data_IF_137534062609
#
_entry.id   IF_137534062609
#
_cell.length_a   1.000
_cell.length_b   1.000
_cell.length_c   1.000
_cell.angle_alpha   90.00
_cell.angle_beta   90.00
_cell.angle_gamma   90.00
#
_symmetry.space_group_name_H-M   'P 1'
#
loop_
_entity.id
_entity.type
_entity.pdbx_description
1 polymer ?
#
# COMPACT_ATOMS: atom_id res chain seq x y z
N UNK A 1 -26.97 -31.69 -14.00
CA UNK A 1 -25.47 -31.46 -14.71
C UNK A 1 -25.34 -30.45 -13.40
N UNK A 2 -24.23 -31.28 -12.65
CA UNK A 2 -23.75 -30.93 -11.37
C UNK A 2 -22.55 -29.12 -12.14
N UNK A 3 -22.93 -28.09 -11.22
CA UNK A 3 -22.16 -26.86 -11.04
C UNK A 3 -20.84 -26.95 -10.32
N UNK A 4 -19.77 -27.63 -10.17
CA UNK A 4 -19.17 -27.85 -9.32
C UNK A 4 -17.93 -27.03 -9.39
N UNK A 5 -17.09 -26.37 -8.07
CA UNK A 5 -16.34 -25.29 -7.99
C UNK A 5 -15.39 -25.74 -6.89
N UNK A 6 -14.01 -25.57 -7.00
CA UNK A 6 -13.30 -26.10 -5.99
C UNK A 6 -12.28 -25.04 -5.36
N UNK A 7 -12.66 -25.22 -4.09
CA UNK A 7 -11.66 -24.05 -3.04
C UNK A 7 -9.96 -24.70 -2.70
N UNK A 8 -9.14 -24.09 -2.23
CA UNK A 8 -7.74 -24.60 -2.18
C UNK A 8 -7.22 -24.40 -0.74
N UNK A 9 -7.26 -24.70 0.29
CA UNK A 9 -6.92 -24.56 1.77
C UNK A 9 -5.22 -24.29 1.43
N UNK A 10 -4.67 -23.38 1.31
CA UNK A 10 -3.33 -22.94 1.66
C UNK A 10 -2.67 -22.92 2.74
N UNK A 11 -2.23 -24.31 3.60
CA UNK A 11 -1.77 -24.04 4.95
C UNK A 11 -0.70 -23.27 4.98
N UNK A 12 -0.16 -22.39 5.84
CA UNK A 12 1.44 -22.17 6.00
C UNK A 12 1.53 -22.03 7.40
N UNK A 13 2.30 -23.27 7.36
CA UNK A 13 2.60 -23.41 9.18
C UNK A 13 3.65 -22.88 9.63
N UNK A 14 3.35 -21.60 9.99
CA UNK A 14 4.77 -21.08 10.88
C UNK A 14 4.47 -21.48 12.49
N UNK A 15 5.09 -21.63 13.56
CA UNK A 15 4.94 -21.95 14.99
C UNK A 15 4.30 -20.82 15.52
N UNK A 16 2.85 -20.80 16.38
CA UNK A 16 1.89 -19.66 16.63
C UNK A 16 2.77 -18.94 17.71
N UNK A 17 2.70 -17.68 17.34
CA UNK A 17 2.86 -16.19 18.31
C UNK A 17 1.25 -15.93 18.38
N UNK A 18 0.59 -16.05 19.42
CA UNK A 18 -0.85 -15.58 19.69
C UNK A 18 -1.15 -14.40 18.97
N UNK A 19 -1.41 -14.20 17.37
CA UNK A 19 -1.89 -13.32 16.29
C UNK A 19 -2.96 -12.98 16.86
N UNK A 20 -3.11 -11.43 17.25
CA UNK A 20 -4.31 -11.13 17.71
C UNK A 20 -4.86 -10.48 16.87
N UNK A 21 -6.01 -10.18 16.39
CA UNK A 21 -7.11 -9.88 15.40
C UNK A 21 -7.05 -8.65 14.56
N UNK A 22 -5.77 -8.21 13.48
CA UNK A 22 -5.81 -7.52 12.56
C UNK A 22 -5.69 -7.60 11.07
N UNK A 23 -6.67 -7.36 10.86
CA UNK A 23 -6.55 -7.39 9.01
C UNK A 23 -5.33 -6.89 8.23
N UNK A 24 -4.88 -7.50 7.30
CA UNK A 24 -3.75 -7.47 6.46
C UNK A 24 -4.07 -6.39 5.58
N UNK A 25 -5.36 -5.25 5.33
CA UNK A 25 -4.93 -3.99 5.04
C UNK A 25 -5.18 -3.27 6.48
N UNK A 26 -5.53 -3.18 7.70
CA UNK A 26 -5.65 -2.98 8.50
C UNK A 26 -3.94 -3.09 8.76
N UNK A 27 -3.14 -3.93 8.50
CA UNK A 27 -1.95 -3.38 8.08
C UNK A 27 -1.52 -2.64 6.84
N UNK A 28 -1.32 -0.93 7.60
CA UNK A 28 -0.14 -0.09 7.13
C UNK A 28 -0.33 0.68 6.12
N UNK A 29 -1.16 1.83 6.70
CA UNK A 29 -0.68 2.96 5.87
C UNK A 29 0.64 3.67 6.35
N UNK A 30 1.72 2.91 5.95
CA UNK A 30 3.09 3.34 6.44
C UNK A 30 3.24 5.13 5.78
N UNK A 31 2.97 6.03 6.65
CA UNK A 31 3.52 7.11 6.29
C UNK A 31 2.32 7.74 5.00
N UNK A 32 0.98 7.59 4.66
CA UNK A 32 0.42 7.82 3.88
C UNK A 32 0.61 9.42 3.44
N UNK A 33 1.08 9.98 1.94
CA UNK A 33 0.64 11.36 1.76
C UNK A 33 -0.49 11.56 1.51
N UNK A 34 -0.85 12.65 2.09
CA UNK A 34 -2.65 13.05 1.83
C UNK A 34 -2.01 14.59 1.01
N UNK A 35 -1.18 14.92 0.99
CA UNK A 35 -0.73 16.07 -0.42
C UNK A 35 0.50 17.09 0.68
N UNK A 36 0.80 17.92 -0.06
CA UNK A 36 1.64 19.37 0.48
C UNK A 36 1.09 20.43 -0.12
N UNK A 37 0.67 21.10 0.95
CA UNK A 37 0.70 22.48 1.22
C UNK A 37 1.67 23.82 1.07
N UNK A 38 1.75 23.87 -0.84
CA UNK A 38 2.68 24.95 -0.60
C UNK A 38 1.78 26.50 -0.18
N UNK A 39 3.17 27.38 0.17
CA UNK A 39 2.33 28.70 0.57
C UNK A 39 2.09 29.19 -0.84
N UNK A 40 1.38 30.31 -0.75
CA UNK A 40 1.30 31.13 -2.17
C UNK A 40 0.78 30.83 -3.07
N UNK A 41 0.49 29.17 -3.49
CA UNK A 41 0.17 28.46 -4.43
C UNK A 41 -1.16 28.46 -4.65
N UNK A 42 -1.61 28.44 -5.66
CA UNK A 42 -3.38 28.47 -5.34
C UNK A 42 -3.76 26.87 -5.64
N UNK A 43 -3.09 25.75 -6.48
CA UNK A 43 -3.39 24.85 -6.25
C UNK A 43 -3.75 24.02 -4.86
N UNK A 44 -2.93 24.69 -3.76
CA UNK A 44 -2.57 24.72 -2.41
C UNK A 44 -4.26 25.19 -2.21
N UNK A 45 -4.49 26.40 -2.18
CA UNK A 45 -5.46 27.10 -1.59
C UNK A 45 -6.83 26.29 -2.14
N UNK A 46 -6.86 25.92 -3.35
CA UNK A 46 -7.91 25.05 -4.03
C UNK A 46 -8.23 23.54 -3.19
N UNK A 47 -7.24 22.93 -2.77
CA UNK A 47 -6.97 21.43 -2.54
C UNK A 47 -7.29 21.63 -0.71
N UNK A 48 -6.86 22.52 -0.21
CA UNK A 48 -6.72 22.36 1.18
C UNK A 48 -7.35 23.84 2.00
N UNK A 49 -8.10 24.61 0.97
CA UNK A 49 -8.67 26.05 1.85
C UNK A 49 -7.77 26.06 2.18
N UNK A 50 -6.08 26.41 1.81
CA UNK A 50 -5.45 27.58 2.53
C UNK A 50 -5.52 28.79 2.25
N UNK A 51 -5.78 29.06 3.45
CA UNK A 51 -5.74 30.99 3.51
C UNK A 51 -4.82 31.69 4.83
N UNK A 52 -4.78 32.84 4.84
CA UNK A 52 -3.66 33.61 5.46
C UNK A 52 -4.64 34.92 5.30
N UNK A 53 -4.70 35.82 7.03
CA UNK A 53 -4.39 36.85 7.39
C UNK A 53 -2.84 37.70 7.96
N UNK A 54 -1.75 36.85 7.73
CA UNK A 54 -1.02 37.37 8.05
C UNK A 54 -0.30 37.30 9.11
N UNK A 55 -1.27 36.50 10.08
CA UNK A 55 -0.71 36.66 11.85
C UNK A 55 -1.14 35.33 11.90
N UNK A 56 -2.34 34.28 11.07
CA UNK A 56 -2.57 33.08 11.23
C UNK A 56 -2.86 32.56 10.05
N UNK A 57 -2.79 31.37 9.90
CA UNK A 57 -2.57 30.48 8.53
C UNK A 57 -3.69 29.10 8.60
N UNK A 58 -4.76 29.26 7.75
CA UNK A 58 -6.10 28.29 8.02
C UNK A 58 -5.86 27.25 6.80
N UNK A 59 -5.94 26.01 7.02
CA UNK A 59 -6.20 25.19 6.31
C UNK A 59 -7.26 23.65 6.65
N UNK A 60 -7.41 23.15 5.82
CA UNK A 60 -8.42 21.75 6.17
C UNK A 60 -7.51 20.68 5.38
N UNK A 61 -7.91 19.39 6.63
CA UNK A 61 -7.52 18.08 6.05
C UNK A 61 -8.84 17.18 6.25
N UNK A 62 -9.22 16.58 5.53
CA UNK A 62 -10.20 15.97 5.43
C UNK A 62 -10.15 14.66 5.29
N UNK A 63 -11.16 13.63 5.81
CA UNK A 63 -10.87 12.08 6.10
C UNK A 63 -10.83 11.43 4.54
N UNK A 64 -11.96 12.21 3.72
CA UNK A 64 -12.03 11.41 2.17
C UNK A 64 -10.97 11.60 1.55
N UNK A 65 -9.86 11.50 1.54
CA UNK A 65 -8.26 11.97 1.23
C UNK A 65 -7.74 10.60 2.05
N UNK A 66 -8.57 9.73 2.60
CA UNK A 66 -7.66 8.41 2.23
C UNK A 66 -8.29 7.21 2.70
N UNK A 67 -7.76 6.46 1.40
CA UNK A 67 -8.20 5.16 0.41
C UNK A 67 -9.20 4.12 1.27
N UNK A 68 -8.19 4.29 2.85
CA UNK A 68 -9.18 3.54 3.95
C UNK A 68 -9.24 3.71 5.02
N UNK A 69 -10.52 3.48 5.84
CA UNK A 69 -10.82 3.74 7.25
C UNK A 69 -9.99 2.75 7.80
N UNK A 70 -9.34 3.72 8.44
CA UNK A 70 -8.17 2.42 9.25
C UNK A 70 -8.03 3.10 10.90
N UNK A 71 -8.25 1.84 11.43
CA UNK A 71 -8.44 2.11 13.05
C UNK A 71 -7.45 2.83 13.66
N UNK A 72 -7.41 3.51 14.64
CA UNK A 72 -6.03 3.62 15.24
C UNK A 72 -4.56 4.84 14.52
N UNK A 73 -4.89 5.28 13.09
CA UNK A 73 -4.47 6.06 12.50
C UNK A 73 -4.62 7.72 12.93
N UNK A 74 -3.56 8.40 12.31
CA UNK A 74 -3.04 9.68 13.42
C UNK A 74 -2.36 10.89 11.54
N UNK A 75 -2.91 12.16 11.63
CA UNK A 75 -2.53 13.09 11.12
C UNK A 75 -1.06 13.65 11.33
N UNK A 76 -0.11 13.31 10.50
CA UNK A 76 0.90 14.22 10.73
C UNK A 76 1.18 15.32 9.63
N UNK A 77 1.96 16.33 10.38
CA UNK A 77 2.22 17.08 9.70
C UNK A 77 4.19 17.66 10.01
N UNK A 78 4.15 17.33 8.95
CA UNK A 78 6.08 18.02 8.85
C UNK A 78 6.38 18.90 8.14
N UNK A 79 6.93 19.75 8.86
CA UNK A 79 7.20 21.01 8.39
C UNK A 79 9.13 21.22 8.68
N UNK A 80 10.11 21.32 7.81
CA UNK A 80 11.42 21.59 8.15
C UNK A 80 11.52 23.41 8.59
N UNK A 81 10.67 23.74 7.84
CA UNK A 81 10.95 25.44 7.99
C UNK A 81 9.78 26.10 8.89
N UNK A 82 9.38 25.21 9.54
CA UNK A 82 8.85 25.97 11.01
C UNK A 82 9.53 26.49 12.02
N UNK A 83 9.26 28.23 12.54
CA UNK A 83 9.88 28.52 13.31
C UNK A 83 9.55 28.29 14.75
N UNK A 84 10.64 28.74 15.22
CA UNK A 84 10.60 27.86 17.24
C UNK A 84 9.40 28.88 17.79
N UNK A 85 8.31 27.98 18.39
CA UNK A 85 7.60 28.41 19.46
C UNK A 85 6.17 29.25 18.38
N UNK A 86 6.29 28.71 17.28
CA UNK A 86 4.69 28.49 16.43
C UNK A 86 4.03 27.36 16.73
N UNK A 87 2.99 28.30 17.52
CA UNK A 87 2.05 27.43 17.67
C UNK A 87 0.94 27.06 17.06
N UNK A 88 -0.14 25.71 17.33
CA UNK A 88 -0.75 24.93 16.47
C UNK A 88 -2.23 24.58 17.19
N UNK A 89 -3.42 25.30 16.65
CA UNK A 89 -4.70 25.24 16.90
C UNK A 89 -5.04 24.13 16.46
N UNK A 90 -5.94 23.32 16.68
CA UNK A 90 -7.10 21.75 16.01
C UNK A 90 -8.16 21.99 16.50
N UNK A 91 -9.61 21.96 15.46
CA UNK A 91 -10.73 22.79 15.86
C UNK A 91 -10.55 23.41 17.16
N UNK A 92 -9.49 24.60 16.92
CA UNK A 92 -9.73 25.99 18.13
C UNK A 92 -9.87 25.42 19.31
N UNK A 93 -8.70 24.43 19.47
CA UNK A 93 -8.19 23.39 20.71
C UNK A 93 -6.14 23.84 20.39
N UNK A 94 -5.61 24.46 21.31
CA UNK A 94 -4.14 24.31 21.10
C UNK A 94 -3.91 23.30 21.23
N UNK A 95 -3.03 22.93 20.48
CA UNK A 95 -1.67 21.67 20.26
C UNK A 95 -0.30 21.83 21.05
N UNK A 96 -0.45 23.01 21.28
CA UNK A 96 1.19 23.63 21.98
C UNK A 96 2.00 23.93 20.25
N UNK A 97 3.13 24.02 20.83
CA UNK A 97 4.25 24.54 19.94
C UNK A 97 4.05 23.20 18.37
N UNK A 98 4.40 23.81 17.48
CA UNK A 98 4.48 22.82 16.25
C UNK A 98 6.16 22.61 16.05
N UNK A 99 6.68 21.68 15.64
CA UNK A 99 7.91 20.91 15.24
C UNK A 99 8.10 20.54 14.07
N UNK A 100 9.45 20.23 13.75
CA UNK A 100 9.63 19.30 12.37
C UNK A 100 8.69 18.38 12.38
N UNK A 101 8.76 17.65 13.23
CA UNK A 101 7.18 16.36 12.88
C UNK A 101 5.88 16.82 14.32
N UNK A 102 4.72 16.84 13.42
CA UNK A 102 3.92 17.36 14.85
C UNK A 102 2.65 16.43 14.49
N UNK A 103 2.33 15.46 15.69
CA UNK A 103 1.26 14.18 15.33
C UNK A 103 -0.13 15.21 16.13
N UNK A 104 -1.37 15.11 15.17
CA UNK A 104 -2.70 15.50 15.44
C UNK A 104 -2.87 14.64 16.37
N UNK A 105 -4.06 15.20 17.50
CA UNK A 105 -5.27 14.53 18.82
C UNK A 105 -5.74 13.52 17.17
N UNK A 106 -6.11 12.22 18.17
CA UNK A 106 -6.86 11.20 17.80
C UNK A 106 -8.32 11.18 18.44
N UNK A 107 -9.22 11.13 17.83
CA UNK A 107 -9.61 10.00 16.67
C UNK A 107 -9.73 11.15 15.51
N UNK A 108 -9.17 10.41 14.47
CA UNK A 108 -9.26 10.49 12.72
C UNK A 108 -11.04 10.87 12.79
N UNK A 109 -11.18 11.96 12.04
CA UNK A 109 -12.46 12.46 11.89
C UNK A 109 -13.83 11.35 10.86
N UNK A 110 -15.04 11.47 11.05
CA UNK A 110 -15.37 10.80 10.28
C UNK A 110 -15.67 11.16 8.42
N UNK A 111 -16.05 10.10 7.79
CA UNK A 111 -16.09 10.79 6.33
C UNK A 111 -17.04 11.90 6.27
N UNK A 112 -16.45 12.44 5.57
CA UNK A 112 -16.88 13.76 5.28
C UNK A 112 -17.05 15.28 6.45
N UNK A 113 -16.28 14.35 7.57
CA UNK A 113 -15.73 15.47 8.41
C UNK A 113 -14.92 16.37 7.62
N UNK A 114 -14.18 17.76 8.46
CA UNK A 114 -13.02 18.18 8.30
C UNK A 114 -12.31 18.95 9.29
N UNK A 115 -11.52 18.46 9.35
CA UNK A 115 -10.05 19.38 10.61
C UNK A 115 -9.74 20.26 9.91
N UNK A 116 -9.82 21.55 10.86
CA UNK A 116 -9.66 22.96 10.78
C UNK A 116 -8.53 22.75 11.40
N UNK A 117 -7.26 23.35 10.69
CA UNK A 117 -5.64 23.68 11.32
C UNK A 117 -5.68 25.10 11.45
N UNK A 118 -4.97 25.51 11.70
CA UNK A 118 -4.66 26.81 12.33
C UNK A 118 -3.29 27.11 12.84
N UNK A 119 -2.40 27.67 12.54
CA UNK A 119 -0.77 27.69 12.86
C UNK A 119 -0.72 29.51 13.52
N UNK A 120 -0.44 29.96 13.99
CA UNK A 120 -0.21 31.32 14.59
C UNK A 120 0.96 31.44 14.84
N UNK A 121 1.54 32.85 13.33
CA UNK A 121 2.27 33.50 12.79
C UNK A 121 2.27 33.69 11.22
N UNK A 122 3.18 34.39 10.55
CA UNK A 122 2.89 34.88 9.61
C UNK A 122 4.00 33.73 8.75
N UNK A 123 3.43 33.27 7.63
CA UNK A 123 4.10 32.26 6.88
C UNK A 123 5.14 32.78 6.28
N UNK A 124 6.33 31.42 6.68
CA UNK A 124 7.88 32.18 6.30
C UNK A 124 8.13 31.99 4.40
N UNK A 125 8.82 32.75 3.77
CA UNK A 125 8.69 32.53 2.57
C UNK A 125 9.73 31.25 1.81
N UNK A 126 8.61 30.53 0.94
CA UNK A 126 8.70 29.58 0.45
C UNK A 126 8.48 28.09 1.34
N UNK A 127 7.33 28.32 2.36
CA UNK A 127 7.21 27.62 3.82
C UNK A 127 6.01 26.41 2.87
N UNK A 128 6.40 25.10 2.82
CA UNK A 128 5.64 24.41 2.85
C UNK A 128 5.23 22.80 4.20
N UNK A 129 3.67 22.77 3.48
CA UNK A 129 3.38 21.73 4.63
C UNK A 129 3.45 20.37 4.17
N UNK A 130 4.02 19.43 4.29
CA UNK A 130 3.82 17.90 4.01
C UNK A 130 2.69 17.46 5.15
N UNK A 131 1.75 16.66 4.43
CA UNK A 131 0.85 16.16 5.17
C UNK A 131 0.77 14.56 5.18
N UNK A 132 0.89 14.05 6.18
CA UNK A 132 0.84 12.70 6.19
C UNK A 132 -0.22 11.56 6.92
N UNK A 133 -0.42 10.68 7.16
CA UNK A 133 -1.37 9.49 7.82
C UNK A 133 -0.74 8.43 8.15
N UNK A 134 -0.66 8.32 9.73
CA UNK A 134 -0.35 7.41 9.94
C UNK A 134 -0.71 6.23 11.01
N UNK A 135 -1.09 4.96 11.10
CA UNK A 135 -1.16 4.21 12.28
C UNK A 135 0.18 3.60 13.56
N UNK A 136 1.30 4.39 13.24
CA UNK A 136 2.38 4.18 14.06
C UNK A 136 2.38 4.47 15.64
N UNK A 137 1.23 5.17 16.08
CA UNK A 137 0.91 5.33 17.18
C UNK A 137 0.49 3.98 17.97
N UNK A 138 -0.37 3.43 16.97
CA UNK A 138 -1.03 2.21 17.58
C UNK A 138 -0.65 1.10 18.02
N UNK A 139 0.73 1.07 16.49
CA UNK A 139 1.70 0.00 16.76
C UNK A 139 3.03 0.21 17.57
N UNK A 140 3.18 1.43 18.05
CA UNK A 140 3.85 1.50 19.50
C UNK A 140 3.07 1.57 20.49
N UNK A 141 1.90 1.25 20.74
CA UNK A 141 1.36 1.08 22.04
C UNK A 141 1.20 2.83 22.54
N UNK A 142 1.29 3.84 22.13
CA UNK A 142 1.55 5.19 22.44
C UNK A 142 0.38 5.95 22.24
N UNK A 143 0.50 6.96 22.12
CA UNK A 143 -0.44 8.36 22.25
C UNK A 143 0.62 8.90 21.98
N UNK A 144 0.59 9.32 20.83
CA UNK A 144 1.80 10.59 19.99
C UNK A 144 0.70 11.80 20.18
N UNK A 145 1.27 13.07 20.48
CA UNK A 145 0.40 14.32 20.03
C UNK A 145 1.41 15.68 20.08
N UNK A 146 0.84 16.04 19.47
CA UNK A 146 1.70 17.72 19.28
C UNK A 146 3.04 17.25 18.40
N UNK A 147 3.93 18.06 18.94
CA UNK A 147 5.56 18.13 18.84
C UNK A 147 6.24 17.38 19.39
N UNK A 148 6.75 15.96 18.07
CA UNK A 148 7.48 14.96 18.40
C UNK A 148 8.98 15.44 19.34
N UNK A 149 9.37 16.48 19.18
CA UNK A 149 10.66 16.76 19.91
C UNK A 149 10.22 16.89 21.20
N UNK A 150 9.26 17.16 21.84
CA UNK A 150 8.53 17.42 23.02
C UNK A 150 8.00 15.97 24.01
N UNK A 151 7.65 15.04 23.10
CA UNK A 151 7.31 13.57 23.31
C UNK A 151 8.86 13.17 24.33
N UNK A 152 7.76 12.47 25.52
CA UNK A 152 8.21 11.30 26.37
C UNK A 152 9.08 10.52 26.09
N UNK A 153 10.51 10.12 26.21
CA UNK A 153 11.67 9.43 25.83
C UNK A 153 11.55 8.14 26.42
N UNK A 154 10.67 7.50 26.56
CA UNK A 154 10.38 5.95 27.51
C UNK A 154 10.71 5.05 26.47
N UNK A 155 11.28 4.02 26.65
CA UNK A 155 11.40 2.70 25.99
C UNK A 155 11.76 2.80 24.87
N UNK A 156 10.90 2.49 23.88
CA UNK A 156 11.59 2.43 22.22
C UNK A 156 10.81 3.98 21.97
N UNK A 157 9.87 4.19 22.61
CA UNK A 157 9.25 6.10 21.73
C UNK A 157 11.02 6.86 21.88
N UNK A 158 11.91 6.83 22.64
CA UNK A 158 12.96 7.15 22.60
C UNK A 158 13.79 7.02 21.24
N UNK A 159 13.69 6.19 20.16
CA UNK A 159 14.48 5.68 19.55
C UNK A 159 13.43 5.73 18.15
N UNK A 160 12.06 6.27 18.39
CA UNK A 160 11.35 6.49 17.51
C UNK A 160 10.94 7.74 17.08
N UNK A 161 11.25 8.86 18.04
CA UNK A 161 11.58 10.29 18.37
C UNK A 161 12.89 10.56 17.64
N UNK A 162 14.41 9.80 18.17
CA UNK A 162 15.81 9.94 17.55
C UNK A 162 15.55 9.84 15.86
N UNK A 163 15.03 8.68 15.27
CA UNK A 163 14.78 8.09 14.02
C UNK A 163 13.70 8.97 13.01
N UNK A 164 12.98 9.62 13.40
CA UNK A 164 11.79 10.33 12.82
C UNK A 164 12.40 12.30 12.78
N UNK A 165 13.10 12.48 13.88
CA UNK A 165 13.61 13.96 13.70
C UNK A 165 15.20 14.00 12.59
N UNK A 166 15.86 12.57 12.66
CA UNK A 166 16.66 12.50 12.01
C UNK A 166 16.45 12.00 10.72
N UNK A 167 15.47 11.53 10.54
CA UNK A 167 14.59 11.25 9.01
C UNK A 167 14.20 12.66 8.45
N UNK A 168 13.62 13.23 9.09
CA UNK A 168 12.98 14.74 8.30
C UNK A 168 14.21 15.23 8.61
N UNK A 169 14.87 15.45 9.04
CA UNK A 169 16.39 16.45 9.13
C UNK A 169 17.36 16.72 7.94
N UNK A 170 17.32 14.81 7.14
CA UNK A 170 18.03 14.32 6.08
C UNK A 170 19.68 13.46 6.36
N UNK A 171 19.36 13.30 8.35
CA UNK A 171 20.25 12.67 8.29
C UNK A 171 19.77 11.03 8.48
N UNK A 172 19.66 10.06 7.22
CA UNK A 172 19.32 8.87 6.75
C UNK A 172 20.28 7.95 7.50
N UNK A 173 21.61 8.46 8.01
CA UNK A 173 22.38 7.03 8.55
C UNK A 173 21.86 7.03 10.06
N UNK A 174 21.36 8.44 10.45
CA UNK A 174 21.22 8.38 12.11
C UNK A 174 20.20 7.76 12.05
N UNK A 175 18.89 7.95 11.47
CA UNK A 175 17.59 7.49 11.40
C UNK A 175 17.85 5.94 11.10
N UNK A 176 18.09 5.22 10.37
CA UNK A 176 18.12 3.97 10.15
C UNK A 176 18.88 3.30 11.21
N UNK A 177 19.96 4.07 12.18
CA UNK A 177 20.77 3.24 13.30
C UNK A 177 19.60 3.58 14.37
N UNK A 178 18.93 4.80 14.64
CA UNK A 178 17.98 4.94 15.66
C UNK A 178 16.78 3.84 15.67
N UNK A 179 16.36 3.82 14.16
CA UNK A 179 15.35 2.70 13.83
C UNK A 179 15.59 0.97 14.15
N UNK A 180 16.97 0.77 13.48
CA UNK A 180 17.52 -0.30 14.00
C UNK A 180 18.00 -0.97 15.29
N UNK A 181 18.50 -0.07 16.08
CA UNK A 181 18.20 -0.18 17.50
C UNK A 181 16.55 -0.55 18.54
N UNK A 182 15.61 0.50 17.61
CA UNK A 182 14.42 0.79 18.02
C UNK A 182 13.77 -0.65 18.18
N UNK A 183 14.22 -1.50 16.49
CA UNK A 183 13.44 -2.99 16.22
C UNK A 183 13.84 -4.09 17.15
N UNK A 184 15.41 -4.02 17.72
CA UNK A 184 15.84 -4.37 18.55
C UNK A 184 15.26 -4.62 20.15
N UNK A 185 15.26 -3.43 20.47
CA UNK A 185 14.35 -3.00 21.54
C UNK A 185 12.72 -3.33 21.85
N UNK A 186 11.70 -3.57 20.97
CA UNK A 186 10.87 -3.54 20.58
C UNK A 186 10.77 -4.64 21.07
N UNK A 187 8.89 -4.93 22.09
CA UNK A 187 8.90 -5.71 22.47
C UNK A 187 7.70 -6.88 21.75
N UNK A 188 6.73 -6.10 21.16
CA UNK A 188 5.60 -6.84 19.99
C UNK A 188 6.19 -6.70 18.85
N UNK A 189 5.54 -7.66 18.07
CA UNK A 189 5.51 -7.78 16.72
C UNK A 189 5.68 -6.96 16.08
N UNK A 190 4.42 -6.00 15.83
CA UNK A 190 4.25 -4.97 15.49
C UNK A 190 5.00 -3.63 15.27
N UNK A 191 5.73 -3.39 16.64
CA UNK A 191 6.70 -2.23 16.96
C UNK A 191 7.68 -2.48 16.44
N UNK A 192 8.02 -4.27 16.38
CA UNK A 192 9.09 -4.73 15.70
C UNK A 192 9.46 -4.04 14.45
N UNK A 193 8.12 -4.47 13.73
CA UNK A 193 7.98 -4.47 12.45
C UNK A 193 8.36 -2.95 11.33
N UNK A 194 7.44 -1.84 12.69
CA UNK A 194 7.52 -0.67 11.89
C UNK A 194 8.89 -0.37 12.17
N UNK A 195 9.85 -0.67 13.66
CA UNK A 195 10.65 -0.19 13.18
C UNK A 195 11.84 -0.43 12.07
N UNK A 196 11.73 -2.06 11.66
CA UNK A 196 12.52 -2.12 10.24
C UNK A 196 11.87 -1.92 9.20
N UNK A 197 10.66 -0.89 9.32
CA UNK A 197 10.02 -0.71 8.07
C UNK A 197 10.58 0.76 7.91
N UNK A 198 10.59 2.03 8.97
CA UNK A 198 11.47 2.92 9.17
C UNK A 198 12.83 3.10 8.80
N UNK A 199 13.79 2.05 9.60
CA UNK A 199 14.56 1.70 9.23
C UNK A 199 15.23 1.31 7.57
N UNK A 200 14.15 0.73 6.66
CA UNK A 200 14.71 0.21 4.93
C UNK A 200 13.80 1.79 4.51
N UNK A 201 13.20 2.57 4.79
CA UNK A 201 12.38 4.28 4.34
C UNK A 201 14.14 4.58 4.32
N UNK A 202 14.25 4.96 5.55
CA UNK A 202 15.71 5.61 6.17
C UNK A 202 16.96 4.94 4.94
N UNK A 203 17.16 3.99 4.89
CA UNK A 203 18.28 3.35 4.08
C UNK A 203 17.80 3.53 2.62
N UNK A 204 16.56 3.55 2.09
CA UNK A 204 16.58 3.70 0.55
C UNK A 204 16.23 5.65 0.34
N UNK A 205 16.21 6.24 1.44
CA UNK A 205 16.25 7.74 1.29
C UNK A 205 17.76 8.07 1.27
N UNK A 206 18.69 7.41 2.22
CA UNK A 206 20.49 7.78 1.87
C UNK A 206 20.75 6.90 0.69
N UNK A 207 20.34 5.87 -0.16
CA UNK A 207 20.49 5.95 -1.26
C UNK A 207 20.48 6.52 -2.58
N UNK A 208 19.29 7.41 -2.78
CA UNK A 208 18.90 8.41 -3.57
C UNK A 208 19.76 9.22 -3.59
N UNK A 209 20.44 9.56 -3.28
CA UNK A 209 21.79 10.99 -3.77
C UNK A 209 22.85 10.09 -4.16
N UNK A 210 22.86 9.04 -4.15
CA UNK A 210 24.09 8.49 -4.49
C UNK A 210 23.63 7.80 -6.20
N UNK A 211 22.68 7.62 -6.52
CA UNK A 211 21.97 6.91 -7.76
C UNK A 211 22.41 8.33 -8.88
N UNK A 212 23.16 7.72 -9.78
CA UNK A 212 23.00 8.86 -10.65
C UNK A 212 22.38 8.16 -12.34
N UNK A 213 22.07 7.13 -12.66
CA UNK A 213 21.58 6.22 -13.73
C UNK A 213 20.00 6.23 -13.21
N UNK A 214 19.25 6.53 -15.22
CA UNK A 214 17.92 6.12 -15.04
C UNK A 214 17.61 4.79 -14.49
N UNK A 215 18.24 3.84 -14.96
CA UNK A 215 17.88 2.27 -13.87
C UNK A 215 17.86 2.19 -12.56
N UNK A 216 19.11 2.56 -12.17
CA UNK A 216 19.40 3.02 -10.62
C UNK A 216 18.06 3.58 -10.12
N UNK A 217 17.51 4.51 -10.80
CA UNK A 217 16.07 5.13 -9.89
C UNK A 217 14.91 4.79 -9.99
N UNK A 218 15.17 4.06 -11.22
CA UNK A 218 13.91 2.95 -11.06
C UNK A 218 13.34 1.87 -10.86
N UNK A 219 14.63 0.89 -10.49
CA UNK A 219 14.54 0.01 -9.50
C UNK A 219 14.30 0.41 -7.82
N UNK A 220 15.36 1.78 -7.65
CA UNK A 220 14.75 2.31 -6.42
C UNK A 220 13.29 2.93 -6.16
N UNK A 221 12.54 3.73 -7.11
CA UNK A 221 11.62 3.52 -7.46
C UNK A 221 10.74 2.27 -7.27
N UNK A 222 10.57 0.83 -7.97
CA UNK A 222 10.33 -0.05 -7.99
C UNK A 222 9.97 -0.43 -6.44
N UNK A 223 11.64 -0.54 -6.08
CA UNK A 223 11.70 -0.95 -3.88
C UNK A 223 10.81 0.08 -3.45
N UNK A 224 10.62 1.33 -3.72
CA UNK A 224 10.03 2.45 -3.08
C UNK A 224 8.39 2.00 -2.85
N UNK A 225 7.96 2.15 -4.40
CA UNK A 225 6.42 1.27 -4.70
C UNK A 225 6.28 0.04 -3.96
N UNK A 226 6.89 -1.23 -3.67
CA UNK A 226 6.54 -2.48 -3.02
C UNK A 226 6.96 -1.99 -1.80
N UNK A 227 7.35 -1.36 -1.10
CA UNK A 227 7.29 -0.65 0.52
C UNK A 227 6.40 0.31 0.69
N UNK A 228 5.65 0.58 0.25
CA UNK A 228 4.61 1.94 0.23
C UNK A 228 5.59 3.12 0.55
N UNK A 229 6.79 3.53 -0.08
CA UNK A 229 7.31 4.80 0.31
C UNK A 229 7.23 5.86 -0.67
N UNK A 230 5.85 6.23 -1.02
CA UNK A 230 5.15 6.49 -1.98
C UNK A 230 5.70 7.96 -2.89
N UNK A 231 5.80 8.96 -1.84
CA UNK A 231 7.18 10.07 -2.74
C UNK A 231 8.46 9.93 -3.28
N UNK A 232 9.24 8.88 -2.28
CA UNK A 232 10.35 8.84 -2.66
C UNK A 232 10.48 7.61 -3.74
N UNK A 233 9.34 7.11 -4.62
CA UNK A 233 9.06 6.67 -5.43
C UNK A 233 8.63 7.39 -6.57
N UNK A 234 7.71 8.28 -6.28
CA UNK A 234 7.54 9.02 -7.39
C UNK A 234 8.64 10.36 -7.46
N UNK A 235 9.82 10.83 -6.63
CA UNK A 235 10.95 11.49 -6.80
C UNK A 235 12.28 10.40 -7.70
N UNK A 236 11.95 8.92 -7.21
CA UNK A 236 12.56 8.39 -7.85
C UNK A 236 12.63 8.20 -9.84
N UNK A 237 11.22 7.69 -10.21
CA UNK A 237 10.39 7.42 -11.59
C UNK A 237 10.80 9.10 -11.99
N UNK A 238 10.24 10.28 -11.70
CA UNK A 238 10.35 11.32 -12.05
C UNK A 238 12.17 11.34 -12.35
N UNK A 239 12.99 11.13 -11.86
CA UNK A 239 14.36 11.31 -12.29
C UNK A 239 15.06 10.03 -13.08
N UNK A 240 14.02 9.04 -12.97
CA UNK A 240 14.69 7.41 -14.29
C UNK A 240 13.38 8.54 -15.44
N UNK A 241 12.17 9.05 -15.56
CA UNK A 241 11.96 9.22 -16.58
C UNK A 241 13.08 10.83 -17.46
N UNK A 242 13.06 11.74 -16.72
CA UNK A 242 14.55 12.70 -16.83
C UNK A 242 15.64 12.18 -17.64
N UNK A 243 16.02 10.90 -17.52
CA UNK A 243 17.29 10.05 -18.06
C UNK A 243 16.69 9.38 -18.82
N UNK A 244 15.45 8.65 -18.42
CA UNK A 244 15.24 7.83 -19.79
C UNK A 244 13.66 8.29 -20.28
N UNK A 245 13.77 8.88 -21.22
CA UNK A 245 12.80 9.97 -21.59
C UNK A 245 11.69 8.81 -22.59
N UNK A 246 12.29 7.92 -23.33
CA UNK A 246 12.00 6.95 -24.20
C UNK A 246 11.65 5.49 -23.34
N UNK A 247 11.77 5.39 -22.29
CA UNK A 247 11.74 4.25 -21.43
C UNK A 247 10.15 4.20 -21.10
N UNK A 248 9.31 3.24 -21.76
CA UNK A 248 7.76 3.67 -21.35
C UNK A 248 7.24 2.72 -20.10
N UNK A 249 7.90 1.81 -19.07
CA UNK A 249 7.84 1.78 -17.90
C UNK A 249 8.30 2.85 -16.80
N UNK A 250 9.31 3.20 -17.00
CA UNK A 250 9.15 4.71 -16.54
C UNK A 250 8.07 5.83 -16.38
N UNK A 251 7.86 5.79 -17.29
CA UNK A 251 6.76 6.75 -18.02
C UNK A 251 5.40 6.01 -16.67
N UNK A 252 4.86 5.00 -17.34
CA UNK A 252 3.93 3.97 -16.47
C UNK A 252 3.98 4.24 -14.95
N UNK A 253 5.27 3.76 -14.08
CA UNK A 253 5.16 3.78 -12.95
C UNK A 253 5.29 5.21 -12.01
N UNK A 254 5.47 6.46 -12.48
CA UNK A 254 5.56 7.53 -12.02
C UNK A 254 4.06 7.82 -12.27
N UNK A 255 3.35 7.49 -13.15
CA UNK A 255 2.05 7.46 -13.32
C UNK A 255 1.46 6.48 -12.48
N UNK A 256 1.31 5.54 -12.09
CA UNK A 256 1.22 4.99 -10.71
C UNK A 256 1.88 5.33 -9.42
N UNK A 257 2.67 5.60 -9.31
CA UNK A 257 3.43 6.05 -8.21
C UNK A 257 2.40 7.39 -7.38
N UNK A 258 2.43 8.10 -8.76
CA UNK A 258 1.43 9.52 -8.29
C UNK A 258 -0.25 9.12 -7.68
N UNK A 259 -0.71 7.94 -8.06
CA UNK A 259 -1.88 7.73 -8.00
C UNK A 259 -1.85 7.34 -6.71
N UNK A 260 -0.74 6.61 -6.21
CA UNK A 260 -1.19 5.67 -4.28
C UNK A 260 -0.49 7.48 -3.83
N UNK A 261 0.03 8.07 -4.09
CA UNK A 261 0.48 9.72 -3.51
C UNK A 261 -0.90 10.45 -3.10
N UNK A 262 -2.07 10.33 -4.16
CA UNK A 262 -3.05 10.95 -4.13
C UNK A 262 -4.22 9.91 -3.64
N UNK A 263 -5.01 10.51 -2.74
CA UNK A 263 -6.09 9.91 -2.27
C UNK A 263 -7.84 9.93 -2.57
N UNK A 264 -8.02 10.40 -4.04
CA UNK A 264 -9.19 10.72 -4.42
C UNK A 264 -9.14 10.44 -6.26
N UNK A 265 -9.29 9.18 -6.48
CA UNK A 265 -9.07 8.15 -7.88
C UNK A 265 -10.03 8.99 -8.74
N UNK A 266 -10.88 9.61 -8.30
CA UNK A 266 -12.04 10.11 -9.52
C UNK A 266 -11.97 11.48 -9.61
N UNK A 267 -11.35 12.21 -8.96
CA UNK A 267 -10.80 13.65 -9.41
C UNK A 267 -9.63 13.85 -9.98
N UNK A 268 -9.02 13.33 -9.91
CA UNK A 268 -7.19 13.62 -9.98
C UNK A 268 -6.45 13.17 -10.96
N UNK A 269 -7.60 11.54 -11.92
CA UNK A 269 -6.49 10.73 -12.96
C UNK A 269 -6.48 12.06 -14.38
N UNK A 270 -6.87 13.07 -14.11
CA UNK A 270 -6.11 14.34 -15.13
C UNK A 270 -4.76 14.80 -14.88
N UNK A 271 -4.64 14.34 -13.63
CA UNK A 271 -3.08 15.03 -13.37
C UNK A 271 -2.03 13.71 -13.61
N UNK A 272 -2.71 12.36 -13.82
CA UNK A 272 -1.92 11.34 -14.13
C UNK A 272 -1.99 10.69 -15.19
N UNK A 273 -3.03 10.77 -15.66
CA UNK A 273 -3.35 10.33 -17.32
C UNK A 273 -2.66 10.76 -18.11
N UNK A 274 -1.94 12.01 -18.55
CA UNK A 274 -0.80 12.43 -18.75
C UNK A 274 0.73 11.66 -18.96
N UNK A 275 0.90 11.10 -17.93
CA UNK A 275 2.03 10.24 -17.43
C UNK A 275 1.96 8.51 -18.37
N UNK A 276 0.53 8.30 -18.24
CA UNK A 276 -0.02 6.79 -19.03
C UNK A 276 0.36 6.94 -20.25
N UNK A 277 -0.35 8.16 -20.68
CA UNK A 277 -0.50 8.55 -22.56
C UNK A 277 0.91 8.48 -22.58
N UNK A 278 1.84 9.03 -22.17
CA UNK A 278 3.13 8.97 -22.51
C UNK A 278 3.80 7.81 -22.37
N UNK A 279 3.61 6.72 -21.58
CA UNK A 279 3.84 5.20 -21.30
C UNK A 279 3.71 4.28 -22.79
N UNK A 280 1.78 4.80 -23.00
CA UNK A 280 1.42 4.15 -24.02
C UNK A 280 1.74 4.77 -25.24
N UNK A 281 2.39 6.28 -25.74
CA UNK A 281 2.95 6.42 -26.94
C UNK A 281 4.30 5.85 -27.41
N UNK A 282 4.83 5.28 -25.90
CA UNK A 282 6.67 4.45 -26.48
C UNK A 282 6.00 3.19 -26.50
N UNK A 283 4.87 2.77 -25.97
CA UNK A 283 5.42 0.90 -26.15
C UNK A 283 5.08 0.74 -27.11
N UNK A 284 6.38 -0.49 -27.71
CA UNK A 284 5.94 -0.84 -29.30
C UNK A 284 4.49 -1.52 -29.62
N UNK A 285 3.77 -1.29 -30.76
CA UNK A 285 2.49 -1.21 -30.64
C UNK A 285 2.82 -2.98 -31.49
N UNK A 286 3.58 -3.55 -31.93
CA UNK A 286 3.47 -4.45 -32.27
C UNK A 286 4.05 -5.85 -31.53
N UNK A 287 3.09 -6.56 -31.19
CA UNK A 287 3.46 -8.12 -30.18
C UNK A 287 3.30 -7.17 -28.67
N UNK A 288 2.49 -6.09 -28.84
CA UNK A 288 2.46 -5.81 -27.05
C UNK A 288 0.90 -6.58 -26.96
N UNK A 289 1.10 -7.32 -25.56
CA UNK A 289 0.36 -7.89 -24.71
C UNK A 289 -0.94 -6.32 -24.13
N UNK A 290 -1.36 -5.91 -24.35
CA UNK A 290 -2.34 -4.70 -24.49
C UNK A 290 -3.04 -4.77 -22.96
N UNK A 291 -1.99 -4.91 -21.81
CA UNK A 291 -3.15 -4.64 -20.38
C UNK A 291 -2.25 -2.65 -20.24
N UNK A 292 -1.42 -2.70 -20.80
CA UNK A 292 -0.42 -1.56 -20.29
C UNK A 292 -1.34 -0.05 -21.20
N UNK A 293 -1.86 -0.40 -22.16
CA UNK A 293 -2.45 0.62 -23.28
C UNK A 293 -3.83 1.09 -22.52
N UNK A 294 -4.78 0.66 -21.53
CA UNK A 294 -5.83 0.88 -21.27
C UNK A 294 -6.40 1.33 -19.97
N UNK A 295 -5.60 2.64 -19.34
CA UNK A 295 -6.44 3.34 -18.63
C UNK A 295 -7.58 4.12 -18.73
N UNK A 296 -8.24 4.06 -20.10
CA UNK A 296 -9.70 4.39 -19.94
C UNK A 296 -10.85 3.59 -20.49
N UNK A 297 -9.71 2.34 -20.85
CA UNK A 297 -11.14 1.11 -20.74
C UNK A 297 -12.07 0.54 -20.18
N UNK A 298 -11.58 0.58 -18.58
CA UNK A 298 -12.24 0.00 -17.65
C UNK A 298 -13.28 0.29 -16.94
N UNK A 299 -14.06 1.42 -17.30
CA UNK A 299 -15.03 1.78 -16.84
C UNK A 299 -16.28 1.04 -17.56
N UNK A 300 -16.01 1.01 -18.88
CA UNK A 300 -16.78 -0.04 -20.08
C UNK A 300 -17.03 -1.04 -20.52
N UNK A 301 -16.07 -1.80 -20.15
CA UNK A 301 -16.16 -3.22 -20.45
C UNK A 301 -16.57 -4.37 -19.56
N UNK A 302 -16.90 -3.94 -18.21
CA UNK A 302 -17.53 -4.71 -16.92
C UNK A 302 -18.35 -5.88 -18.17
N UNK A 303 -17.95 -7.13 -18.02
CA UNK A 303 -18.40 -8.41 -19.19
C UNK A 303 -19.73 -8.98 -18.38
N UNK A 304 -20.39 -9.22 -20.03
CA UNK A 304 -21.70 -10.33 -19.94
C UNK A 304 -21.93 -10.94 -18.52
N UNK A 305 -23.50 -11.92 -18.59
CA UNK A 305 -23.96 -12.25 -17.61
C UNK A 305 -23.43 -13.82 -17.24
N UNK A 306 -22.69 -14.54 -18.26
CA UNK A 306 -22.55 -16.17 -18.01
C UNK A 306 -21.06 -15.95 -17.96
N UNK A 307 -20.58 -16.17 -17.08
CA UNK A 307 -19.24 -15.89 -16.03
C UNK A 307 -18.44 -17.33 -15.55
N UNK A 308 -19.57 -18.47 -15.43
CA UNK A 308 -18.99 -19.76 -14.66
C UNK A 308 -18.95 -20.79 -16.08
N UNK A 309 -17.74 -21.46 -15.75
CA UNK A 309 -17.77 -22.75 -17.09
C UNK A 309 -18.64 -24.10 -15.93
N UNK A 310 -18.99 -24.84 -15.95
CA UNK A 310 -18.87 -26.47 -14.77
C UNK A 310 -17.63 -26.66 -15.21
N UNK A 311 -17.53 -27.51 -14.34
CA UNK A 311 -16.00 -28.24 -14.94
C UNK A 311 -16.57 -30.09 -14.46
N UNK A 312 -15.63 -31.14 -15.38
CA UNK A 312 -15.95 -31.84 -15.32
C UNK A 312 -15.25 -32.87 -14.33
N UNK A 313 -15.18 -33.89 -13.69
CA UNK A 313 -14.54 -34.49 -12.50
C UNK A 313 -12.66 -34.71 -13.13
N UNK A 314 -13.06 -35.15 -14.10
CA UNK A 314 -11.44 -35.00 -14.94
C UNK A 314 -10.77 -33.41 -14.90
N UNK A 315 -11.38 -32.63 -15.41
CA UNK A 315 -11.24 -30.96 -15.48
C UNK A 315 -10.51 -30.60 -13.65
N UNK A 316 -11.23 -30.91 -13.03
CA UNK A 316 -11.41 -30.70 -11.39
C UNK A 316 -9.55 -31.60 -10.95
N UNK A 317 -9.43 -33.05 -11.01
CA UNK A 317 -8.41 -33.62 -11.36
C UNK A 317 -7.13 -32.88 -11.91
N UNK A 318 -7.33 -32.79 -13.09
CA UNK A 318 -5.98 -31.52 -13.46
C UNK A 318 -5.66 -30.86 -12.86
N UNK A 319 -6.32 -29.80 -12.65
CA UNK A 319 -6.44 -28.48 -11.89
C UNK A 319 -5.30 -28.91 -10.53
N UNK A 320 -5.93 -29.72 -10.28
CA UNK A 320 -5.48 -30.22 -8.14
C UNK A 320 -4.11 -30.41 -8.57
N UNK A 321 -3.79 -31.19 -10.05
CA UNK A 321 -2.22 -31.66 -10.22
C UNK A 321 -1.25 -30.29 -10.80
N UNK A 322 -1.86 -30.16 -11.45
CA UNK A 322 -1.13 -28.48 -11.78
C UNK A 322 -0.95 -27.82 -11.06
N UNK A 323 -2.12 -27.52 -9.62
CA UNK A 323 -1.88 -26.31 -8.66
C UNK A 323 -0.78 -27.17 -7.64
N UNK A 324 -0.51 -28.45 -7.56
CA UNK A 324 -0.03 -28.90 -6.76
C UNK A 324 1.56 -28.75 -7.26
N UNK A 325 1.69 -28.95 -8.20
CA UNK A 325 3.22 -28.89 -9.55
C UNK A 325 3.62 -27.64 -8.88
N UNK A 326 2.60 -26.32 -8.76
CA UNK A 326 3.34 -25.27 -8.57
C UNK A 326 3.78 -24.76 -7.77
N UNK A 327 3.29 -25.48 -6.24
CA UNK A 327 4.13 -26.19 -5.04
C UNK A 327 4.87 -26.13 -5.01
N UNK A 328 5.26 -27.59 -5.64
CA UNK A 328 6.38 -28.29 -5.45
C UNK A 328 7.89 -27.48 -6.17
N UNK A 329 7.20 -26.78 -7.26
CA UNK A 329 8.45 -26.16 -7.82
C UNK A 329 8.85 -25.04 -6.79
N UNK A 330 7.46 -24.01 -6.07
CA UNK A 330 8.48 -23.13 -5.64
C UNK A 330 9.05 -23.89 -3.79
N UNK A 331 8.67 -24.97 -3.83
CA UNK A 331 9.67 -25.46 -2.50
C UNK A 331 10.40 -26.01 -2.76
N UNK A 332 10.72 -26.38 -4.11
CA UNK A 332 11.88 -26.59 -4.10
C UNK A 332 13.25 -25.61 -4.78
N UNK A 333 12.15 -24.47 -5.04
CA UNK A 333 13.21 -22.96 -5.35
C UNK A 333 13.56 -22.52 -4.36
N UNK A 334 12.83 -22.75 -3.51
CA UNK A 334 13.08 -22.11 -1.84
C UNK A 334 14.30 -23.17 -1.29
N UNK A 335 14.51 -24.08 -1.77
CA UNK A 335 15.58 -24.71 -1.07
C UNK A 335 15.13 -25.52 0.02
N UNK A 336 13.60 -25.97 0.00
CA UNK A 336 12.46 -26.47 1.41
C UNK A 336 12.82 -25.80 2.43
N UNK A 337 13.12 -24.24 2.37
CA UNK A 337 12.74 -23.53 3.34
C UNK A 337 11.36 -23.40 3.59
N UNK A 338 10.56 -23.40 2.68
CA UNK A 338 9.03 -23.03 2.15
C UNK A 338 8.26 -24.45 2.06
N UNK A 339 7.08 -24.55 2.50
CA UNK A 339 6.58 -25.29 3.06
C UNK A 339 4.90 -25.05 2.32
N UNK A 340 4.47 -25.68 1.54
CA UNK A 340 3.01 -25.72 1.78
C UNK A 340 2.29 -26.82 1.82
N UNK A 341 1.16 -26.45 2.01
CA UNK A 341 0.24 -27.86 2.09
C UNK A 341 -0.95 -27.41 1.42
N UNK A 342 -1.83 -28.02 -0.01
CA UNK A 342 -2.57 -27.72 -0.20
C UNK A 342 -3.81 -28.29 -0.13
N UNK A 343 -5.27 -28.28 0.93
CA UNK A 343 -6.14 -29.35 0.48
C UNK A 343 -7.09 -28.45 -0.43
N UNK A 344 -7.79 -29.46 -0.96
CA UNK A 344 -8.93 -29.36 -1.90
C UNK A 344 -10.55 -29.43 -1.26
N UNK A 345 -11.08 -28.56 -1.37
CA UNK A 345 -12.73 -29.00 -1.00
C UNK A 345 -13.32 -28.57 -2.23
N UNK A 346 -14.28 -29.30 -2.49
CA UNK A 346 -14.65 -29.30 -3.84
C UNK A 346 -16.55 -29.01 -3.46
N UNK A 347 -17.29 -27.56 -3.89
CA UNK A 347 -18.76 -27.45 -3.98
C UNK A 347 -19.58 -27.83 -4.83
N UNK A 348 -20.94 -28.41 -4.07
CA UNK A 348 -21.68 -28.95 -5.70
C UNK A 348 -22.74 -27.87 -6.00
N UNK A 349 -22.76 -26.92 -4.96
CA UNK A 349 -23.88 -25.65 -4.92
C UNK A 349 -22.71 -23.97 -5.67
N UNK A 350 -23.46 -23.70 -6.70
CA UNK A 350 -22.92 -22.24 -7.15
C UNK A 350 -23.33 -21.21 -6.52
N UNK A 351 -21.71 -20.06 -5.50
CA UNK A 351 -21.94 -19.24 -4.94
C UNK A 351 -22.72 -18.02 -5.74
N UNK A 352 -23.83 -17.70 -5.51
CA UNK A 352 -24.09 -16.57 -6.21
C UNK A 352 -23.59 -15.27 -6.13
N UNK A 353 -22.62 -14.84 -7.11
CA UNK A 353 -21.69 -13.70 -7.35
C UNK A 353 -22.17 -12.97 -8.20
N UNK A 354 -23.40 -12.92 -8.44
CA UNK A 354 -24.27 -12.34 -10.26
C UNK A 354 -23.96 -10.69 -10.10
N UNK A 355 -23.15 -9.84 -8.78
CA UNK A 355 -23.15 -8.82 -8.85
C UNK A 355 -22.88 -8.22 -10.23
N UNK A 356 -22.89 -6.88 -10.29
CA UNK A 356 -22.38 -6.17 -11.38
C UNK A 356 -21.10 -5.54 -10.53
N UNK A 357 -20.94 -5.81 -9.43
CA UNK A 357 -19.38 -5.84 -8.75
C UNK A 357 -19.36 -6.77 -8.17
N UNK A 358 -17.93 -7.53 -9.48
CA UNK A 358 -16.72 -9.11 -8.67
C UNK A 358 -16.49 -8.92 -7.59
N UNK A 359 -17.19 -8.32 -6.87
CA UNK A 359 -16.09 -7.71 -4.94
C UNK A 359 -17.52 -8.07 -4.37
N UNK A 360 -18.08 -8.85 -4.08
CA UNK A 360 -19.18 -8.62 -3.12
C UNK A 360 -18.39 -9.96 -2.23
N UNK A 361 -17.76 -9.84 -1.17
CA UNK A 361 -17.41 -11.14 0.23
C UNK A 361 -18.52 -11.42 0.58
N UNK A 362 -19.38 -10.60 1.42
CA UNK A 362 -20.76 -11.24 1.62
C UNK A 362 -20.88 -12.84 1.79
N UNK A 363 -21.20 -13.53 0.83
CA UNK A 363 -21.01 -14.86 0.21
C UNK A 363 -20.19 -16.08 0.63
N UNK A 364 -19.18 -15.43 1.27
CA UNK A 364 -17.92 -16.03 2.15
C UNK A 364 -17.49 -15.51 3.47
N UNK A 365 -18.28 -14.64 3.74
CA UNK A 365 -18.20 -14.37 5.32
C UNK A 365 -18.99 -15.60 6.53
N UNK A 366 -17.66 -15.59 7.41
CA UNK A 366 -17.63 -16.53 8.45
C UNK A 366 -17.61 -18.01 7.81
N UNK A 367 -16.93 -18.57 6.96
CA UNK A 367 -17.23 -20.01 6.51
C UNK A 367 -15.93 -20.27 6.79
N UNK A 368 -15.00 -19.36 7.03
CA UNK A 368 -13.07 -19.58 7.45
C UNK A 368 -12.79 -19.08 8.62
N UNK A 369 -12.07 -20.06 9.75
CA UNK A 369 -11.32 -19.42 10.43
C UNK A 369 -10.42 -18.81 10.32
N UNK A 370 -10.05 -17.79 11.45
CA UNK A 370 -9.34 -16.61 11.96
C UNK A 370 -8.23 -17.41 11.58
N UNK A 371 -6.95 -16.60 10.65
CA UNK A 371 -5.60 -17.12 10.76
C UNK A 371 -5.05 -18.20 9.67
N UNK A 372 -6.00 -18.64 9.40
CA UNK A 372 -5.90 -19.82 8.16
C UNK A 372 -5.86 -19.04 6.39
N UNK A 373 -4.72 -19.27 5.46
CA UNK A 373 -5.07 -18.38 4.78
C UNK A 373 -5.65 -19.62 3.48
N UNK A 374 -6.57 -19.37 3.15
CA UNK A 374 -7.84 -20.20 2.73
C UNK A 374 -7.90 -19.19 0.96
N UNK A 375 -7.85 -20.12 0.02
CA UNK A 375 -7.72 -19.72 -1.75
C UNK A 375 -9.05 -20.10 -2.03
N UNK A 376 -9.98 -18.97 -2.56
CA UNK A 376 -10.91 -19.83 -3.05
C UNK A 376 -10.86 -19.49 -4.48
N UNK A 377 -11.36 -20.48 -5.43
CA UNK A 377 -10.47 -20.75 -6.99
C UNK A 377 -12.10 -20.79 -7.84
N UNK A 378 -12.44 -19.49 -8.39
CA UNK A 378 -13.45 -20.08 -9.61
C UNK A 378 -12.95 -19.95 -10.85
N UNK A 379 -13.33 -20.84 -11.42
CA UNK A 379 -13.07 -21.28 -12.84
C UNK A 379 -13.83 -20.83 -14.26
N UNK A 380 -13.70 -20.03 -14.86
CA UNK A 380 -14.29 -19.15 -16.05
C UNK A 380 -14.00 -19.46 -17.31
N UNK A 381 -14.60 -19.77 -18.19
CA UNK A 381 -14.35 -20.56 -19.62
C UNK A 381 -13.93 -19.67 -20.37
N UNK A 382 -14.11 -18.28 -20.23
CA UNK A 382 -13.40 -17.23 -20.93
C UNK A 382 -12.83 -15.84 -20.03
N UNK A 383 -12.11 -15.36 -19.89
CA UNK A 383 -11.90 -14.33 -18.88
C UNK A 383 -10.53 -13.83 -19.18
N UNK A 384 -10.23 -12.56 -18.27
CA UNK A 384 -9.09 -11.95 -17.81
C UNK A 384 -9.10 -13.20 -16.28
N UNK A 385 -7.57 -13.74 -16.23
CA UNK A 385 -7.11 -14.12 -14.93
C UNK A 385 -7.24 -13.37 -13.97
N UNK A 386 -7.63 -13.36 -12.81
CA UNK A 386 -7.71 -12.26 -12.01
C UNK A 386 -7.43 -13.05 -10.38
N UNK A 387 -6.05 -12.70 -9.78
CA UNK A 387 -6.03 -12.91 -8.34
C UNK A 387 -6.13 -11.93 -7.09
N UNK A 388 -7.13 -11.99 -6.62
CA UNK A 388 -7.17 -10.83 -5.20
C UNK A 388 -6.19 -11.62 -4.17
N UNK A 389 -5.50 -10.85 -3.65
CA UNK A 389 -4.97 -11.07 -2.51
C UNK A 389 -6.22 -11.36 -0.73
N UNK A 390 -5.22 -12.59 -0.28
CA UNK A 390 -6.00 -12.46 1.25
C UNK A 390 -6.02 -11.05 2.04
N UNK A 391 -6.33 -9.99 1.31
CA UNK A 391 -6.57 -8.72 2.03
C UNK A 391 -7.79 -8.22 1.53
N UNK A 392 -8.12 -8.13 0.31
CA UNK A 392 -9.46 -7.44 -0.46
C UNK A 392 -10.49 -8.68 0.44
N UNK A 393 -10.26 -10.07 0.53
CA UNK A 393 -11.42 -10.44 0.59
C UNK A 393 -12.08 -10.90 2.12
N UNK A 394 -13.54 -11.25 2.04
CA UNK A 394 -14.24 -11.24 3.97
C UNK A 394 -12.31 -12.68 4.49
N UNK A 395 -12.81 -11.79 6.05
CA UNK A 395 -12.06 -12.82 6.83
C UNK A 395 -10.68 -13.41 6.32
N UNK A 396 -9.81 -12.61 5.51
CA UNK A 396 -8.59 -12.52 5.04
C UNK A 396 -8.83 -13.87 4.20
N UNK A 397 -9.79 -14.40 3.31
CA UNK A 397 -10.12 -15.17 2.56
C UNK A 397 -8.94 -14.36 0.87
N UNK A 398 -8.12 -15.32 0.26
CA UNK A 398 -7.99 -14.53 -1.55
C UNK A 398 -9.13 -15.35 -2.17
N UNK A 399 -9.22 -14.42 -3.21
CA UNK A 399 -10.19 -15.27 -4.22
C UNK A 399 -9.94 -15.11 -5.64
N UNK A 400 -9.40 -15.93 -6.13
CA UNK A 400 -8.70 -15.83 -7.33
C UNK A 400 -9.69 -16.42 -8.54
N UNK A 401 -10.23 -15.41 -9.36
CA UNK A 401 -10.89 -15.82 -10.54
C UNK A 401 -9.79 -16.06 -12.16
N UNK A 402 -9.89 -17.29 -12.25
CA UNK A 402 -8.99 -18.36 -13.04
C UNK A 402 -9.75 -18.88 -14.47
N UNK A 403 -9.26 -17.79 -15.51
CA UNK A 403 -9.47 -18.36 -16.64
C UNK A 403 -9.12 -20.11 -16.89
N UNK A 404 -9.80 -20.64 -17.53
CA UNK A 404 -9.89 -22.32 -17.76
C UNK A 404 -8.24 -21.92 -19.15
N UNK A 405 -6.88 -21.92 -18.49
CA UNK A 405 -6.26 -21.91 -19.37
C UNK A 405 -5.24 -23.18 -18.88
N UNK A 406 -4.03 -22.86 -20.14
CA UNK A 406 -3.10 -23.63 -19.32
C UNK A 406 -2.07 -23.83 -18.40
N UNK A 407 -0.96 -24.37 -17.66
CA UNK A 407 -0.73 -24.81 -16.49
C UNK A 407 0.56 -23.42 -16.08
N UNK A 408 0.83 -22.36 -17.36
CA UNK A 408 1.28 -21.15 -17.16
C UNK A 408 0.25 -20.08 -16.90
N UNK A 409 -1.08 -20.44 -16.39
CA UNK A 409 -1.69 -19.12 -15.75
C UNK A 409 -2.27 -19.60 -14.35
N UNK A 410 -1.86 -20.82 -14.04
CA UNK A 410 -2.21 -21.47 -12.94
C UNK A 410 -1.28 -21.04 -11.84
N UNK A 411 -0.14 -21.25 -12.76
CA UNK A 411 1.46 -20.89 -12.20
C UNK A 411 1.37 -19.32 -11.66
N UNK A 412 0.76 -18.50 -12.87
CA UNK A 412 0.66 -17.04 -12.76
C UNK A 412 -0.26 -16.66 -11.55
N UNK A 413 -1.24 -16.94 -11.10
CA UNK A 413 -2.13 -17.11 -10.25
C UNK A 413 -1.53 -17.61 -8.68
N UNK A 414 -1.22 -18.58 -8.99
CA UNK A 414 -0.55 -19.39 -7.79
C UNK A 414 0.68 -18.78 -7.11
N UNK A 415 1.32 -17.95 -8.28
CA UNK A 415 2.22 -16.96 -7.38
C UNK A 415 1.42 -15.44 -6.95
N UNK A 416 0.57 -15.17 -7.04
CA UNK A 416 -0.33 -14.35 -6.67
C UNK A 416 -1.00 -14.53 -5.70
N UNK A 417 -1.61 -15.61 -5.28
CA UNK A 417 -1.60 -16.24 -4.25
C UNK A 417 -0.87 -16.07 -3.13
N UNK A 418 0.56 -16.87 -3.38
CA UNK A 418 2.08 -16.60 -2.12
C UNK A 418 2.27 -15.35 -2.19
N UNK A 419 2.58 -14.53 -3.46
CA UNK A 419 2.68 -12.90 -3.09
C UNK A 419 1.70 -12.60 -1.85
N UNK A 420 0.51 -12.60 -1.76
CA UNK A 420 -0.20 -12.08 -0.94
C UNK A 420 -0.46 -12.81 0.40
N UNK A 421 -0.38 -13.73 0.64
CA UNK A 421 0.17 -14.69 1.76
C UNK A 421 1.43 -14.46 1.90
N UNK A 422 2.56 -13.93 1.40
CA UNK A 422 3.57 -13.70 1.84
C UNK A 422 3.74 -12.08 2.55
N UNK A 423 2.94 -11.40 1.81
CA UNK A 423 2.42 -10.00 2.12
C UNK A 423 2.02 -10.12 3.45
N UNK A 424 1.16 -10.68 3.85
CA UNK A 424 0.27 -11.00 4.91
C UNK A 424 0.98 -11.59 6.07
N UNK A 425 2.42 -12.68 5.79
CA UNK A 425 2.78 -13.36 6.80
C UNK A 425 4.11 -12.90 7.07
N UNK A 426 4.80 -11.54 7.65
CA UNK A 426 5.63 -11.49 7.89
C UNK A 426 6.99 -11.84 7.26
N UNK A 427 7.03 -12.54 6.53
CA UNK A 427 8.44 -13.22 5.61
C UNK A 427 9.04 -12.86 4.47
N UNK A 428 10.02 -11.76 4.82
CA UNK A 428 11.13 -11.14 3.76
C UNK A 428 11.09 -11.53 2.55
N UNK A 429 11.23 -10.41 1.81
CA UNK A 429 11.05 -9.58 0.23
C UNK A 429 12.45 -10.75 -0.23
N UNK A 430 11.81 -11.78 -1.40
CA UNK A 430 12.70 -12.47 -2.02
C UNK A 430 11.92 -13.90 -2.46
N UNK A 431 11.21 -13.64 -3.94
CA UNK A 431 10.07 -13.89 -4.47
C UNK A 431 10.78 -13.98 -5.96
N UNK A 432 10.67 -14.48 -7.04
CA UNK A 432 10.56 -14.30 -8.49
C UNK A 432 9.67 -13.36 -9.03
N UNK A 433 10.07 -12.24 -9.65
CA UNK A 433 9.48 -11.02 -10.37
C UNK A 433 8.56 -12.30 -10.98
N UNK A 434 7.30 -12.22 -11.28
CA UNK A 434 5.84 -12.51 -12.89
C UNK A 434 5.86 -11.47 -13.31
N UNK A 435 5.64 -9.80 -12.22
CA UNK A 435 5.58 -8.82 -12.90
C UNK A 435 6.46 -7.79 -13.08
N UNK A 436 7.20 -7.64 -14.45
CA UNK A 436 7.35 -6.78 -14.33
C UNK A 436 6.06 -5.73 -14.88
N UNK A 437 5.59 -4.91 -14.08
CA UNK A 437 4.34 -4.30 -14.00
C UNK A 437 4.41 -2.60 -14.69
#
# INVERSE_FOLDING_TARGET
MNRLLICAVVLVLVLPVLAQDINPHEGQAFWLPIGVINVGVAESEKAFGYTTNGKTQTFFIAPNNLRMHMPGGQFVIVNPQVAKGTEIVVDGKSLGTMGLVTFLTSPVPKWGEKITIEIKGAPAKSQSYKLYYTDDASKLGAALSGNLADAEENGILKHYKQGMLALWAGSHAKAKSAFSTGAKAAKTPDSCRLFRHLARWSEAQAKFGGIKTGEGFYLLGLYACHNGFWDLAVDCFRKATELMPTNPDAWYMLGDALSYQTSDLDMKMEKIVPYYHKAAELYPKDNSNTWRNHVGLFKKLRVSKDVVSPMTDEQIEYVKQVWGWCADILAASSRGSLRMVNDFVVYDEEFDNSSPGEMDPRPFEGLFPRGSTETFMKFNGWGASMCFGHDCGPNRSAHCNIGLRGWEVMYHEWNHSLDWAMITGELGVGVPVTHAS
#
